data_IF_562918134086
#
_entry.id   IF_562918134086
#
_cell.length_a   1.000
_cell.length_b   1.000
_cell.length_c   1.000
_cell.angle_alpha   90.00
_cell.angle_beta   90.00
_cell.angle_gamma   90.00
#
_symmetry.space_group_name_H-M   'P 1'
#
loop_
_entity.id
_entity.type
_entity.pdbx_description
1 polymer ?
#
# COMPACT_ATOMS: atom_id res chain seq x y z
N UNK A 1 42.18 -3.59 8.08
CA UNK A 1 43.29 -3.14 8.71
C UNK A 1 43.24 -2.35 10.21
N UNK A 2 41.74 -1.90 10.44
CA UNK A 2 41.56 -1.32 11.34
C UNK A 2 41.42 -2.17 12.68
N UNK A 3 41.15 -3.56 12.51
CA UNK A 3 40.54 -4.48 13.70
C UNK A 3 42.08 -5.24 14.20
N UNK A 4 43.09 -5.65 13.19
CA UNK A 4 44.44 -5.51 14.03
C UNK A 4 45.13 -4.60 14.30
N UNK A 5 45.06 -3.40 14.37
CA UNK A 5 45.55 -2.56 15.04
C UNK A 5 44.87 -2.02 16.48
N UNK A 6 43.80 -2.19 16.67
CA UNK A 6 43.11 -2.36 17.73
C UNK A 6 42.90 -3.22 18.94
N UNK A 7 43.68 -4.24 17.91
CA UNK A 7 44.25 -5.55 18.20
C UNK A 7 45.57 -6.13 18.80
N UNK A 8 46.26 -5.13 18.38
CA UNK A 8 47.65 -5.40 18.71
C UNK A 8 48.10 -5.02 20.10
N UNK A 9 49.26 -5.51 20.64
CA UNK A 9 49.86 -4.44 21.27
C UNK A 9 50.36 -3.15 21.02
N UNK A 10 50.73 -2.29 22.47
CA UNK A 10 51.14 -1.01 21.63
C UNK A 10 52.02 -0.42 22.74
N UNK A 11 53.02 0.37 22.26
CA UNK A 11 54.32 0.94 23.29
C UNK A 11 53.74 2.36 23.31
N UNK A 12 54.48 2.09 24.64
CA UNK A 12 54.18 3.58 25.83
C UNK A 12 55.76 4.85 24.85
N UNK A 13 55.59 5.97 25.53
CA UNK A 13 56.11 6.99 24.57
C UNK A 13 57.96 6.43 25.22
N UNK A 14 57.72 5.29 26.35
CA UNK A 14 59.22 5.23 26.92
C UNK A 14 59.78 3.83 26.36
N UNK A 15 58.83 3.38 25.42
CA UNK A 15 59.08 2.13 24.36
C UNK A 15 58.50 0.91 25.74
N UNK A 16 57.89 1.45 26.79
CA UNK A 16 57.50 -0.17 27.34
C UNK A 16 55.70 -0.71 26.67
N UNK A 17 55.55 -2.30 26.88
CA UNK A 17 54.60 -2.52 26.00
C UNK A 17 53.26 -2.48 26.88
N UNK A 18 52.22 -1.82 26.08
CA UNK A 18 50.93 -1.08 26.62
C UNK A 18 49.92 -2.26 25.88
N UNK A 19 49.32 -2.72 26.79
CA UNK A 19 47.91 -3.63 26.51
C UNK A 19 47.27 -2.95 25.30
N UNK A 20 46.66 -4.40 24.26
CA UNK A 20 45.76 -3.40 23.07
C UNK A 20 44.53 -2.60 24.15
N UNK A 21 44.22 -1.74 22.38
CA UNK A 21 43.23 -1.18 22.86
C UNK A 21 41.43 -1.97 23.36
N UNK A 22 41.66 -2.76 23.07
CA UNK A 22 40.62 -3.62 22.96
C UNK A 22 41.31 -5.24 23.72
N UNK A 23 41.27 -5.40 24.60
CA UNK A 23 42.10 -6.36 25.10
C UNK A 23 41.02 -7.77 25.35
N UNK A 24 40.17 -7.78 25.39
CA UNK A 24 39.20 -9.12 25.14
C UNK A 24 39.18 -9.19 24.09
N UNK A 25 38.63 -8.48 22.74
CA UNK A 25 38.00 -8.42 21.52
C UNK A 25 39.87 -9.11 21.06
N UNK A 26 40.83 -9.18 21.48
CA UNK A 26 42.40 -9.05 20.92
C UNK A 26 42.10 -10.93 21.47
N UNK A 27 41.99 -10.98 22.50
CA UNK A 27 42.38 -12.07 23.07
C UNK A 27 41.14 -13.52 22.73
N UNK A 28 40.00 -13.05 22.33
CA UNK A 28 39.00 -13.89 21.86
C UNK A 28 38.95 -14.17 20.19
N UNK A 29 39.35 -12.79 19.40
CA UNK A 29 40.23 -13.35 18.08
C UNK A 29 41.35 -14.41 18.04
N UNK A 30 42.45 -14.38 18.78
CA UNK A 30 43.29 -14.83 19.13
C UNK A 30 43.26 -16.46 19.33
N UNK A 31 42.20 -16.66 20.50
CA UNK A 31 42.07 -17.83 20.54
C UNK A 31 40.94 -18.41 19.67
N UNK A 32 40.67 -17.66 18.58
CA UNK A 32 39.07 -18.22 17.72
C UNK A 32 37.70 -18.16 18.05
N UNK A 33 37.74 -17.42 19.40
CA UNK A 33 36.42 -17.61 19.78
C UNK A 33 35.38 -17.04 19.41
N UNK A 34 35.77 -15.85 18.80
CA UNK A 34 35.09 -14.85 18.05
C UNK A 34 35.31 -14.11 16.17
N UNK A 35 34.87 -14.26 15.49
CA UNK A 35 35.11 -13.96 13.86
C UNK A 35 35.85 -12.55 13.47
N UNK A 36 36.38 -12.22 12.86
CA UNK A 36 36.57 -10.70 12.79
C UNK A 36 35.37 -9.84 12.31
N UNK A 37 33.71 -10.21 11.71
CA UNK A 37 32.75 -9.59 11.73
C UNK A 37 32.34 -8.78 13.38
N UNK A 38 32.18 -10.07 13.97
CA UNK A 38 32.18 -9.49 15.50
C UNK A 38 33.02 -8.69 16.21
N UNK A 39 34.53 -9.02 16.07
CA UNK A 39 35.05 -8.07 16.57
C UNK A 39 34.90 -7.10 16.00
N UNK A 40 34.99 -6.54 14.58
CA UNK A 40 34.61 -5.21 14.33
C UNK A 40 33.66 -4.63 14.56
N UNK A 41 32.49 -4.70 15.13
CA UNK A 41 31.06 -4.53 15.34
C UNK A 41 31.66 -4.37 17.37
N UNK A 42 32.11 -4.94 18.22
CA UNK A 42 32.25 -4.22 19.19
C UNK A 42 33.42 -3.58 19.51
N UNK A 43 34.39 -3.48 18.61
CA UNK A 43 35.42 -2.35 18.34
C UNK A 43 34.61 -1.21 18.38
N UNK A 44 33.50 -1.24 17.45
CA UNK A 44 33.04 0.13 16.99
C UNK A 44 32.60 0.68 18.18
N UNK A 45 31.71 0.01 18.28
CA UNK A 45 31.06 0.15 19.68
C UNK A 45 31.80 0.62 20.74
N UNK A 46 32.51 -0.18 21.12
CA UNK A 46 33.57 0.48 22.56
C UNK A 46 34.08 2.08 22.28
N UNK A 47 34.69 1.82 20.95
CA UNK A 47 35.65 3.48 20.18
C UNK A 47 34.24 4.06 20.22
N UNK A 48 33.67 4.18 20.00
CA UNK A 48 31.65 5.28 20.11
C UNK A 48 31.81 5.92 21.27
N UNK A 49 31.58 5.25 22.17
CA UNK A 49 31.22 5.63 23.52
C UNK A 49 32.83 6.14 24.68
N UNK A 50 33.59 5.07 23.79
CA UNK A 50 34.79 5.86 25.25
C UNK A 50 35.11 8.02 25.33
N UNK A 51 34.70 8.40 24.91
CA UNK A 51 34.47 9.75 25.48
C UNK A 51 32.96 9.80 26.05
N UNK A 52 32.18 9.26 26.32
CA UNK A 52 30.97 9.81 27.32
C UNK A 52 31.06 8.77 28.47
N UNK A 53 31.46 8.05 28.24
CA UNK A 53 31.61 6.46 29.50
C UNK A 53 32.56 6.42 30.11
N UNK A 54 32.59 6.12 31.17
CA UNK A 54 34.05 5.21 31.58
C UNK A 54 34.33 4.17 31.15
N UNK A 55 35.87 4.32 31.79
CA UNK A 55 37.03 3.23 30.96
C UNK A 55 36.49 1.95 31.65
N UNK A 56 36.19 1.55 32.74
CA UNK A 56 36.07 0.41 33.30
C UNK A 56 34.34 -0.07 32.91
N UNK A 57 33.26 0.67 32.53
CA UNK A 57 32.20 -0.07 31.95
C UNK A 57 32.32 -0.12 30.70
N UNK A 58 33.09 0.05 29.85
CA UNK A 58 33.62 -0.37 28.39
C UNK A 58 34.09 -1.39 28.43
N UNK A 59 35.28 -1.41 29.62
CA UNK A 59 36.08 -3.04 29.54
C UNK A 59 35.21 -4.13 30.27
N UNK A 60 34.41 -4.07 31.07
CA UNK A 60 33.10 -4.65 31.55
C UNK A 60 32.04 -5.45 30.08
N UNK A 61 31.70 -4.23 29.48
CA UNK A 61 31.12 -4.03 28.19
C UNK A 61 31.24 -4.90 26.96
N UNK A 62 33.07 -4.91 26.80
CA UNK A 62 33.94 -5.70 25.59
C UNK A 62 33.71 -7.00 25.98
N UNK A 63 33.94 -7.52 27.37
CA UNK A 63 34.23 -8.82 27.95
C UNK A 63 33.06 -9.48 27.79
N UNK A 64 32.10 -8.54 28.44
CA UNK A 64 30.86 -9.36 28.03
C UNK A 64 30.33 -9.68 26.72
N UNK A 65 29.97 -8.93 25.45
CA UNK A 65 29.95 -8.96 24.19
C UNK A 65 30.71 -9.99 24.04
N UNK A 66 32.09 -10.36 24.00
CA UNK A 66 32.85 -11.21 23.66
C UNK A 66 32.62 -12.36 24.36
N UNK A 67 31.69 -12.71 25.22
CA UNK A 67 31.48 -13.92 26.01
C UNK A 67 30.07 -14.51 25.50
N UNK A 68 29.19 -13.57 24.98
CA UNK A 68 28.28 -13.67 24.13
C UNK A 68 28.28 -14.23 22.83
N UNK A 69 29.01 -13.75 22.25
CA UNK A 69 28.77 -13.69 20.54
C UNK A 69 28.98 -14.81 19.98
N UNK A 70 29.76 -16.00 20.58
CA UNK A 70 29.73 -17.40 19.74
C UNK A 70 28.06 -17.69 19.93
N UNK A 71 27.16 -16.96 20.87
CA UNK A 71 25.89 -17.57 21.32
C UNK A 71 24.98 -17.22 20.40
N UNK A 72 25.29 -16.19 20.30
CA UNK A 72 24.01 -15.32 19.63
C UNK A 72 24.14 -14.75 17.98
N UNK A 73 24.81 -15.48 17.53
CA UNK A 73 25.34 -14.72 16.43
C UNK A 73 25.71 -13.10 15.77
N UNK A 74 25.77 -12.67 14.89
CA UNK A 74 26.12 -11.58 14.42
C UNK A 74 25.12 -10.11 14.93
N UNK A 75 23.79 -10.95 14.40
CA UNK A 75 22.60 -10.00 14.12
C UNK A 75 22.36 -9.95 16.04
N UNK A 76 21.87 -11.02 16.60
CA UNK A 76 22.11 -11.24 18.10
C UNK A 76 22.95 -10.15 18.89
N UNK A 77 24.22 -10.40 18.07
CA UNK A 77 25.45 -9.31 18.96
C UNK A 77 24.70 -7.64 18.90
N UNK A 78 24.34 -7.51 17.52
CA UNK A 78 24.24 -6.15 17.47
C UNK A 78 22.61 -5.77 18.12
N UNK A 79 21.96 -6.58 18.37
CA UNK A 79 20.70 -6.38 19.49
C UNK A 79 21.30 -6.03 20.65
N UNK A 80 22.10 -7.11 21.52
CA UNK A 80 22.88 -6.78 22.40
C UNK A 80 23.62 -5.35 23.09
N UNK A 81 24.27 -4.79 21.63
CA UNK A 81 25.05 -3.64 21.61
C UNK A 81 24.24 -2.63 21.81
N UNK A 82 23.24 -2.40 21.21
CA UNK A 82 21.99 -1.45 21.08
C UNK A 82 21.60 -1.56 22.55
N UNK A 83 21.51 -2.61 23.15
CA UNK A 83 20.74 -2.31 24.29
C UNK A 83 21.74 -1.96 25.76
N UNK A 84 23.20 -2.19 25.25
CA UNK A 84 24.43 -1.87 26.30
C UNK A 84 25.27 -0.02 25.80
N UNK A 85 24.72 0.12 24.87
CA UNK A 85 24.66 1.57 24.55
C UNK A 85 23.41 2.49 25.19
N UNK A 86 22.15 2.14 25.25
CA UNK A 86 21.06 2.69 26.17
C UNK A 86 21.10 2.72 27.36
N UNK A 87 21.69 1.58 27.68
CA UNK A 87 22.63 1.85 29.26
C UNK A 87 23.65 2.59 29.86
N UNK A 88 24.10 2.51 28.99
CA UNK A 88 25.62 3.08 29.17
C UNK A 88 25.83 4.52 28.91
N UNK A 89 24.42 4.78 27.66
CA UNK A 89 24.40 6.45 27.80
C UNK A 89 22.99 7.03 27.26
N UNK A 90 22.45 6.98 28.31
CA UNK A 90 20.69 7.16 28.58
C UNK A 90 20.65 7.89 27.63
N UNK A 91 21.00 9.56 28.26
CA UNK A 91 21.09 10.80 27.23
C UNK A 91 21.20 10.46 25.89
N UNK A 92 21.86 9.76 25.67
CA UNK A 92 22.42 9.25 24.16
C UNK A 92 20.74 8.85 23.61
N UNK A 93 20.18 8.38 23.95
CA UNK A 93 18.97 7.57 23.23
C UNK A 93 17.78 8.84 22.68
N UNK A 94 17.65 9.46 23.72
CA UNK A 94 16.86 10.77 22.83
C UNK A 94 16.88 11.67 21.57
N UNK A 95 18.21 12.25 21.80
CA UNK A 95 19.02 12.58 20.41
C UNK A 95 18.27 12.13 19.59
N UNK A 96 19.49 10.29 19.54
CA UNK A 96 19.50 9.13 18.60
C UNK A 96 17.83 9.33 18.27
N UNK A 97 16.70 8.91 18.60
CA UNK A 97 15.32 8.67 18.26
C UNK A 97 15.04 10.41 17.64
N UNK A 98 15.45 11.21 17.74
CA UNK A 98 15.06 12.47 16.96
C UNK A 98 15.45 12.23 15.73
N UNK A 99 16.77 11.98 16.09
CA UNK A 99 17.76 11.72 14.46
C UNK A 99 16.95 11.16 13.66
N UNK A 100 17.09 9.33 14.03
CA UNK A 100 16.02 8.52 13.21
C UNK A 100 14.50 8.64 12.73
N UNK A 101 14.10 10.00 14.11
CA UNK A 101 12.70 10.38 14.05
C UNK A 101 12.72 11.30 12.25
N UNK A 102 13.48 12.45 12.40
CA UNK A 102 14.08 13.36 11.38
C UNK A 102 14.10 12.75 9.91
N UNK A 103 15.07 11.77 9.96
CA UNK A 103 14.57 11.14 8.81
C UNK A 103 13.43 9.91 8.07
N UNK A 104 12.70 10.10 8.66
CA UNK A 104 11.61 9.46 8.06
C UNK A 104 11.20 10.01 6.70
N UNK A 105 10.81 9.01 5.73
CA UNK A 105 10.06 9.83 4.37
C UNK A 105 9.71 8.94 3.99
N UNK A 106 8.43 8.74 2.80
CA UNK A 106 7.77 7.55 1.89
C UNK A 106 7.62 8.51 1.12
N UNK A 107 7.83 7.78 -0.17
CA UNK A 107 7.66 7.82 -1.59
C UNK A 107 6.90 6.78 -2.30
N UNK A 108 5.89 7.56 -2.94
CA UNK A 108 4.95 6.32 -3.45
C UNK A 108 4.89 6.92 -4.68
N UNK A 109 5.28 5.71 -6.07
CA UNK A 109 5.07 6.35 -7.37
C UNK A 109 4.59 5.18 -8.39
N UNK A 110 4.08 5.75 -9.41
CA UNK A 110 3.66 4.78 -10.68
C UNK A 110 4.66 4.83 -11.63
N UNK A 111 5.05 3.28 -12.13
CA UNK A 111 6.26 3.29 -13.12
C UNK A 111 5.54 3.11 -14.49
N UNK A 112 6.72 3.26 -15.53
CA UNK A 112 5.42 3.22 -16.85
C UNK A 112 5.27 1.79 -16.87
N UNK A 113 5.61 0.73 -16.19
CA UNK A 113 4.75 -0.62 -16.30
C UNK A 113 3.23 -0.76 -15.75
N UNK A 114 3.16 0.60 -14.93
CA UNK A 114 2.04 0.50 -14.12
C UNK A 114 1.97 -0.24 -12.77
N UNK A 115 2.97 -0.24 -12.49
CA UNK A 115 3.44 -0.79 -10.85
C UNK A 115 3.62 0.30 -10.06
N UNK A 116 3.12 0.20 -8.97
CA UNK A 116 2.86 1.06 -7.60
C UNK A 116 4.10 1.03 -6.96
N UNK A 117 4.94 1.79 -6.69
CA UNK A 117 6.37 1.37 -6.02
C UNK A 117 5.86 2.23 -4.49
N UNK A 118 6.53 1.72 -3.86
CA UNK A 118 6.86 2.07 -2.13
C UNK A 118 8.33 1.92 -1.74
N UNK A 119 8.82 3.26 -1.51
CA UNK A 119 10.43 3.10 -0.72
C UNK A 119 10.16 4.06 0.56
N UNK A 120 10.20 3.25 1.58
CA UNK A 120 9.72 4.42 2.78
C UNK A 120 11.23 3.84 3.75
N UNK A 121 11.55 4.92 4.60
CA UNK A 121 12.27 4.86 5.99
C UNK A 121 11.28 5.64 7.03
N UNK A 122 11.40 4.58 8.39
CA UNK A 122 10.84 4.60 9.18
C UNK A 122 11.36 4.63 10.41
N UNK A 123 11.27 5.73 11.79
CA UNK A 123 11.85 5.62 13.12
C UNK A 123 11.27 4.50 13.61
N UNK A 124 12.32 3.49 14.59
CA UNK A 124 11.69 1.91 15.45
C UNK A 124 10.22 2.36 15.58
N UNK A 125 9.45 3.72 16.29
CA UNK A 125 8.68 3.83 17.02
C UNK A 125 7.18 3.34 15.82
N UNK A 126 7.36 3.52 14.40
CA UNK A 126 6.37 3.59 13.81
C UNK A 126 6.92 2.60 12.73
N UNK A 127 7.82 2.16 12.75
CA UNK A 127 8.14 1.15 12.10
C UNK A 127 7.73 0.03 12.10
N UNK A 128 8.12 -0.19 13.95
CA UNK A 128 7.71 -1.53 14.72
C UNK A 128 6.12 -2.24 14.35
N UNK A 129 4.97 -1.12 14.45
CA UNK A 129 3.86 -1.71 14.02
C UNK A 129 3.91 -2.56 12.12
N UNK A 130 4.57 -1.55 11.78
CA UNK A 130 4.65 -1.90 10.13
C UNK A 130 5.06 -3.19 10.03
N UNK A 131 6.37 -2.99 10.39
CA UNK A 131 7.44 -4.49 10.67
C UNK A 131 6.18 -5.77 10.88
N UNK A 132 6.18 -5.58 12.35
CA UNK A 132 5.34 -6.74 13.12
C UNK A 132 4.10 -7.16 12.44
N UNK A 133 3.03 -6.46 12.04
CA UNK A 133 1.89 -6.35 11.00
C UNK A 133 2.08 -7.34 9.50
N UNK A 134 3.27 -7.27 9.21
CA UNK A 134 3.63 -7.75 7.93
C UNK A 134 3.94 -9.06 7.98
N UNK A 135 5.13 -8.89 9.15
CA UNK A 135 5.52 -10.73 9.07
C UNK A 135 4.71 -11.36 10.29
N UNK A 136 4.32 -11.33 11.16
CA UNK A 136 3.03 -11.81 11.31
C UNK A 136 2.13 -12.22 10.49
N UNK A 137 1.21 -11.74 9.37
CA UNK A 137 0.92 -12.22 7.90
C UNK A 137 1.20 -13.60 7.18
N UNK A 138 2.23 -12.93 7.34
CA UNK A 138 3.73 -13.90 6.31
C UNK A 138 3.75 -14.88 6.41
N UNK A 139 4.33 -14.82 8.00
CA UNK A 139 4.36 -15.89 8.45
C UNK A 139 3.31 -16.74 9.27
N UNK A 140 1.68 -16.68 8.76
CA UNK A 140 0.74 -17.32 8.81
C UNK A 140 0.67 -17.69 7.48
N UNK A 141 1.07 -17.64 6.44
CA UNK A 141 0.91 -17.95 5.40
C UNK A 141 1.90 -19.37 5.16
N UNK A 142 3.35 -18.39 5.67
CA UNK A 142 4.51 -19.51 5.39
C UNK A 142 4.18 -21.11 6.43
N UNK A 143 3.63 -20.88 7.58
CA UNK A 143 2.96 -22.01 8.36
C UNK A 143 1.73 -22.73 7.86
N UNK A 144 0.91 -22.29 7.10
CA UNK A 144 0.11 -22.67 5.94
C UNK A 144 0.58 -23.67 4.96
N UNK A 145 1.39 -22.94 4.37
CA UNK A 145 2.34 -23.65 3.32
C UNK A 145 3.08 -24.85 3.50
N UNK A 146 3.63 -24.93 5.17
CA UNK A 146 4.17 -25.93 5.36
C UNK A 146 3.94 -26.66 6.13
N UNK A 147 2.28 -26.84 6.54
CA UNK A 147 1.35 -27.74 7.22
C UNK A 147 0.30 -28.16 5.66
N UNK A 148 0.39 -27.32 5.03
CA UNK A 148 -0.25 -27.96 3.44
C UNK A 148 1.26 -29.28 3.22
N UNK A 149 2.12 -29.19 3.24
CA UNK A 149 3.09 -30.21 3.06
C UNK A 149 3.39 -31.46 3.60
N UNK A 150 2.39 -31.52 4.87
CA UNK A 150 2.65 -32.59 5.93
C UNK A 150 1.91 -33.81 5.29
N UNK A 151 2.22 -34.88 5.15
CA UNK A 151 1.15 -35.70 4.78
C UNK A 151 0.31 -36.47 5.48
N UNK A 152 -0.73 -36.96 4.88
CA UNK A 152 -1.74 -37.01 6.03
C UNK A 152 -1.70 -38.17 6.83
N UNK A 153 -1.74 -37.75 8.21
CA UNK A 153 -1.31 -39.07 9.06
C UNK A 153 0.10 -38.47 9.69
N UNK A 154 0.76 -37.60 9.61
CA UNK A 154 2.45 -37.57 10.48
C UNK A 154 1.40 -36.99 12.07
N UNK A 155 1.18 -37.40 12.82
CA UNK A 155 0.95 -37.14 14.78
C UNK A 155 2.19 -37.13 14.88
N UNK A 156 2.65 -35.95 15.21
CA UNK A 156 3.60 -35.55 16.32
C UNK A 156 2.66 -34.28 17.57
N UNK A 157 2.83 -34.92 18.44
CA UNK A 157 2.28 -34.43 19.71
C UNK A 157 2.91 -33.29 20.81
N UNK A 158 2.72 -31.96 19.56
CA UNK A 158 3.95 -30.96 20.33
C UNK A 158 2.64 -29.47 20.54
N UNK A 159 2.23 -29.56 21.31
CA UNK A 159 1.23 -28.29 21.09
C UNK A 159 2.33 -27.63 22.39
N UNK A 160 2.72 -26.50 21.32
CA UNK A 160 3.50 -24.79 22.17
C UNK A 160 2.05 -24.23 21.72
N UNK A 161 1.59 -24.14 22.21
CA UNK A 161 0.88 -22.85 22.92
C UNK A 161 2.10 -21.40 23.54
N UNK A 162 2.62 -20.68 22.77
CA UNK A 162 2.83 -19.68 22.93
C UNK A 162 3.32 -18.64 21.56
N UNK A 163 2.44 -17.80 21.93
CA UNK A 163 3.28 -16.37 21.07
C UNK A 163 4.40 -16.38 21.73
N UNK A 164 5.50 -16.83 20.96
CA UNK A 164 7.12 -16.62 21.02
C UNK A 164 6.90 -15.52 20.12
N UNK A 165 7.56 -14.13 20.28
CA UNK A 165 7.83 -13.05 19.63
C UNK A 165 9.41 -12.87 19.35
N UNK A 166 10.18 -14.60 18.96
CA UNK A 166 11.33 -14.68 19.19
C UNK A 166 11.57 -14.71 17.45
N UNK A 167 12.15 -13.54 17.25
CA UNK A 167 12.16 -13.02 15.72
C UNK A 167 12.60 -13.89 14.75
N UNK A 168 11.81 -14.28 14.12
CA UNK A 168 12.10 -14.37 12.34
C UNK A 168 12.82 -13.35 11.95
N UNK A 169 14.07 -13.13 11.88
CA UNK A 169 15.11 -12.36 11.36
C UNK A 169 15.04 -12.80 9.65
N UNK A 170 13.98 -12.21 9.08
CA UNK A 170 13.99 -11.91 7.55
C UNK A 170 15.14 -11.23 7.35
N UNK A 171 16.29 -11.66 7.54
CA UNK A 171 17.61 -10.76 7.03
C UNK A 171 17.75 -11.14 5.72
N UNK A 172 17.77 -9.81 5.10
CA UNK A 172 18.32 -10.01 2.98
C UNK A 172 19.57 -10.74 2.84
N UNK A 173 19.47 -12.13 2.63
CA UNK A 173 20.23 -13.06 2.63
C UNK A 173 20.27 -14.03 2.42
N UNK A 174 19.02 -15.16 2.07
CA UNK A 174 18.95 -16.82 1.97
C UNK A 174 18.36 -16.48 0.54
N UNK A 175 18.86 -16.80 -0.23
CA UNK A 175 19.19 -17.54 -1.59
C UNK A 175 19.88 -18.90 -1.16
N UNK A 176 19.77 -19.41 -0.89
CA UNK A 176 20.45 -21.03 -0.30
C UNK A 176 19.79 -22.01 -1.48
N UNK A 177 20.25 -22.98 -2.62
CA UNK A 177 19.45 -23.90 -3.37
C UNK A 177 19.15 -25.20 -2.34
N UNK A 178 18.26 -26.55 -2.37
CA UNK A 178 18.43 -27.47 -2.60
C UNK A 178 18.61 -28.39 -0.69
N UNK A 179 17.45 -29.22 -0.73
CA UNK A 179 17.10 -29.94 -0.23
C UNK A 179 16.18 -30.97 -0.63
N UNK A 180 16.31 -31.72 -1.10
CA UNK A 180 15.61 -32.75 -1.94
C UNK A 180 15.52 -34.06 -1.30
N UNK A 181 14.28 -34.23 -0.15
CA UNK A 181 14.12 -35.31 0.99
C UNK A 181 12.76 -36.18 -0.61
N UNK A 182 12.73 -37.81 -0.79
CA UNK A 182 12.25 -38.38 -1.15
C UNK A 182 10.55 -38.38 -0.40
N UNK A 183 10.09 -37.14 -0.71
CA UNK A 183 8.34 -37.02 -0.57
C UNK A 183 7.96 -35.79 -1.51
N UNK A 184 7.61 -37.13 -2.43
CA UNK A 184 7.00 -35.94 -3.51
C UNK A 184 5.93 -35.23 -3.24
N UNK A 185 6.13 -33.78 -2.81
CA UNK A 185 5.02 -32.64 -2.82
C UNK A 185 4.20 -32.34 -3.85
N UNK A 186 3.19 -32.08 -4.30
CA UNK A 186 2.93 -31.64 -5.54
C UNK A 186 3.21 -30.58 -5.53
N UNK A 187 3.97 -30.15 -6.63
CA UNK A 187 4.28 -28.93 -7.09
C UNK A 187 2.90 -27.62 -7.00
N UNK A 188 2.52 -28.03 -7.64
CA UNK A 188 1.31 -27.51 -7.79
C UNK A 188 0.40 -26.89 -6.34
N UNK A 189 0.44 -27.43 -4.93
CA UNK A 189 0.35 -27.07 -4.06
C UNK A 189 1.08 -26.58 -3.38
N UNK A 190 2.35 -26.20 -3.17
CA UNK A 190 3.36 -25.33 -2.52
C UNK A 190 3.33 -24.02 -2.72
N UNK A 191 3.31 -23.29 -1.38
CA UNK A 191 3.63 -21.87 -2.09
C UNK A 191 4.57 -21.52 -2.50
N UNK A 192 4.15 -20.98 -3.80
CA UNK A 192 4.92 -20.34 -5.12
C UNK A 192 5.57 -19.22 -4.83
N UNK A 193 4.79 -18.03 -4.09
CA UNK A 193 5.15 -16.46 -3.99
C UNK A 193 6.65 -16.54 -3.32
N UNK A 194 7.47 -15.52 -3.76
CA UNK A 194 8.32 -15.47 -3.08
C UNK A 194 8.16 -14.82 -1.89
N UNK A 195 9.20 -14.13 -0.84
CA UNK A 195 8.70 -13.69 0.22
C UNK A 195 8.52 -11.90 0.07
N UNK A 196 9.69 -11.37 -1.06
CA UNK A 196 8.78 -9.98 -1.53
C UNK A 196 7.08 -9.98 -2.14
N UNK A 197 6.86 -10.92 -2.29
CA UNK A 197 5.45 -11.16 -3.40
C UNK A 197 4.67 -11.18 -1.49
N UNK A 198 4.80 -12.18 -0.72
CA UNK A 198 4.03 -12.50 0.63
C UNK A 198 4.01 -11.39 1.14
N UNK A 199 4.85 -10.23 1.15
CA UNK A 199 5.42 -8.72 2.02
C UNK A 199 4.46 -7.66 1.30
N UNK A 200 4.10 -7.85 0.23
CA UNK A 200 3.46 -6.62 -0.80
C UNK A 200 2.31 -7.49 -0.28
N UNK A 201 1.63 -8.72 -0.51
CA UNK A 201 0.22 -8.84 -0.12
C UNK A 201 0.02 -8.61 1.40
N UNK A 202 0.47 -8.83 2.00
CA UNK A 202 0.26 -8.21 3.60
C UNK A 202 0.53 -6.69 3.48
N UNK A 203 1.02 -5.89 2.99
CA UNK A 203 1.01 -4.70 3.02
C UNK A 203 -0.25 -3.92 2.13
N UNK A 204 -0.63 -4.72 1.03
CA UNK A 204 -2.02 -4.41 0.85
C UNK A 204 -3.25 -4.78 1.53
N UNK A 205 -3.71 -5.90 1.89
CA UNK A 205 -4.40 -6.62 3.28
C UNK A 205 -4.28 -4.93 4.31
N UNK A 206 -3.21 -5.23 4.92
CA UNK A 206 -3.65 -4.20 5.94
C UNK A 206 -4.18 -2.55 5.25
N UNK A 207 -3.86 -2.55 4.01
CA UNK A 207 -4.52 -1.25 3.50
C UNK A 207 -6.10 -1.36 3.35
N UNK A 208 -6.25 -2.26 3.11
CA UNK A 208 -7.45 -2.92 2.54
C UNK A 208 -8.24 -2.68 3.85
N UNK A 209 -7.86 -3.55 4.96
CA UNK A 209 -8.33 -3.75 6.60
C UNK A 209 -8.66 -1.98 7.10
N UNK A 210 -7.66 -1.16 6.49
CA UNK A 210 -7.58 0.28 7.40
C UNK A 210 -8.96 0.87 6.21
N UNK A 211 -8.70 0.68 4.95
CA UNK A 211 -10.28 1.33 4.02
C UNK A 211 -11.76 1.43 4.84
N UNK A 212 -11.38 -0.14 5.48
CA UNK A 212 -12.86 -0.63 5.57
C UNK A 212 -13.37 -0.58 6.97
N UNK A 213 -12.36 -0.28 8.03
CA UNK A 213 -12.46 -0.65 9.32
C UNK A 213 -13.37 0.97 9.66
N UNK A 214 -14.69 0.75 10.30
CA UNK A 214 -15.22 1.45 11.48
C UNK A 214 -14.18 2.67 12.51
N UNK A 215 -13.18 1.87 12.95
CA UNK A 215 -12.17 2.76 13.34
C UNK A 215 -11.02 3.61 12.93
N UNK A 216 -11.30 3.38 11.74
CA UNK A 216 -10.30 4.30 10.89
C UNK A 216 -10.50 6.00 11.20
N UNK A 217 -9.70 6.87 11.02
CA UNK A 217 -9.67 8.08 10.55
C UNK A 217 -10.80 8.30 9.59
N UNK A 218 -11.33 9.43 9.66
CA UNK A 218 -12.63 10.00 9.02
C UNK A 218 -12.25 9.76 7.35
N UNK A 219 -11.03 10.96 7.33
CA UNK A 219 -10.08 10.92 6.18
C UNK A 219 -10.38 9.62 5.23
N UNK A 220 -9.78 8.27 6.47
CA UNK A 220 -9.61 6.95 5.67
C UNK A 220 -11.39 6.67 4.86
N UNK A 221 -12.17 6.77 5.66
CA UNK A 221 -13.60 6.52 5.81
C UNK A 221 -14.07 6.90 4.34
N UNK A 222 -14.08 7.90 4.00
CA UNK A 222 -14.29 9.11 2.85
C UNK A 222 -13.73 8.90 2.28
N UNK A 223 -12.95 7.87 1.28
CA UNK A 223 -12.37 7.48 0.82
C UNK A 223 -12.66 6.68 0.29
N UNK A 224 -13.01 6.40 -0.76
CA UNK A 224 -13.50 5.10 -2.06
C UNK A 224 -12.26 5.03 -3.62
N UNK A 225 -11.85 3.53 -3.41
CA UNK A 225 -11.15 3.27 -4.98
C UNK A 225 -12.28 2.97 -5.61
N UNK A 226 -12.59 3.64 -6.87
CA UNK A 226 -13.92 3.76 -7.86
C UNK A 226 -13.20 3.10 -9.11
N UNK A 227 -13.91 1.77 -9.75
CA UNK A 227 -13.49 0.48 -10.74
C UNK A 227 -14.35 1.36 -11.34
N UNK A 228 -13.65 1.83 -12.71
CA UNK A 228 -15.02 2.34 -14.06
C UNK A 228 -14.93 1.50 -14.81
N UNK A 229 -15.50 0.96 -15.23
CA UNK A 229 -16.22 -0.31 -16.17
C UNK A 229 -17.39 -0.33 -16.87
N UNK A 230 -17.55 -0.74 -18.62
CA UNK A 230 -18.64 -0.48 -19.61
C UNK A 230 -19.10 -1.71 -18.99
N UNK A 231 -20.85 -1.36 -18.82
CA UNK A 231 -21.70 -2.31 -18.39
C UNK A 231 -21.74 -3.75 -18.97
N UNK A 232 -21.57 -3.53 -20.25
CA UNK A 232 -21.27 -4.52 -21.33
C UNK A 232 -20.11 -5.52 -21.31
N UNK A 233 -19.37 -4.77 -21.24
CA UNK A 233 -17.64 -5.59 -20.88
C UNK A 233 -17.64 -6.10 -19.49
N UNK A 234 -18.33 -5.77 -18.32
CA UNK A 234 -18.41 -5.80 -16.55
C UNK A 234 -19.42 -7.15 -17.07
N UNK A 235 -20.71 -8.04 -18.05
CA UNK A 235 -21.73 -8.45 -18.22
C UNK A 235 -20.63 -9.85 -18.78
N UNK A 236 -20.00 -9.24 -19.71
CA UNK A 236 -19.53 -10.15 -20.79
C UNK A 236 -18.50 -11.24 -20.46
N UNK A 237 -17.75 -10.43 -19.31
CA UNK A 237 -16.32 -10.71 -18.56
C UNK A 237 -15.20 -9.95 -19.56
N UNK A 238 -15.56 -9.23 -20.59
CA UNK A 238 -14.37 -9.10 -21.64
C UNK A 238 -14.33 -7.74 -21.65
N UNK A 239 -13.40 -7.16 -21.70
CA UNK A 239 -12.91 -5.52 -22.17
C UNK A 239 -11.73 -5.45 -20.38
N UNK A 240 -11.78 -4.48 -20.47
CA UNK A 240 -11.20 -3.35 -19.14
C UNK A 240 -12.00 -2.54 -18.42
N UNK A 241 -11.14 -2.10 -17.21
CA UNK A 241 -11.44 -1.18 -16.12
C UNK A 241 -10.57 -0.30 -15.71
N UNK A 242 -10.72 0.74 -15.62
CA UNK A 242 -9.87 2.19 -14.87
C UNK A 242 -10.04 1.80 -13.49
N UNK A 243 -8.74 2.38 -12.41
CA UNK A 243 -9.27 2.65 -11.22
C UNK A 243 -8.84 4.30 -10.79
N UNK A 244 -9.49 4.89 -10.01
CA UNK A 244 -9.05 6.12 -9.57
C UNK A 244 -7.55 6.24 -9.36
N UNK A 245 -6.70 7.40 -10.02
CA UNK A 245 -5.35 7.27 -9.50
C UNK A 245 -4.23 6.40 -9.63
N UNK A 246 -4.98 5.48 -10.59
CA UNK A 246 -3.94 4.19 -11.38
C UNK A 246 -3.77 4.08 -12.65
N UNK A 247 -2.87 4.81 -13.94
CA UNK A 247 -3.17 4.62 -14.96
C UNK A 247 -2.92 3.53 -15.71
N UNK A 248 -2.48 2.53 -15.24
CA UNK A 248 -2.93 0.97 -15.49
C UNK A 248 -4.69 0.17 -15.32
N UNK A 249 -4.88 -0.05 -17.27
CA UNK A 249 -5.98 -0.98 -16.95
C UNK A 249 -6.37 -2.26 -16.21
N UNK A 250 -7.06 -2.20 -15.58
CA UNK A 250 -7.21 -3.34 -14.62
C UNK A 250 -8.43 -4.59 -15.41
N UNK A 251 -8.06 -5.76 -15.67
CA UNK A 251 -9.06 -7.05 -15.89
C UNK A 251 -10.33 -6.98 -15.71
N UNK A 252 -11.52 -6.92 -16.45
CA UNK A 252 -12.86 -7.54 -16.02
C UNK A 252 -12.96 -8.77 -14.35
N UNK A 253 -12.00 -9.99 -14.63
CA UNK A 253 -11.72 -10.62 -13.48
C UNK A 253 -11.16 -9.87 -12.08
N UNK A 254 -10.62 -8.96 -12.48
CA UNK A 254 -9.78 -8.32 -11.52
C UNK A 254 -10.90 -7.15 -10.92
N UNK A 255 -11.74 -6.35 -11.59
CA UNK A 255 -12.89 -6.03 -11.15
C UNK A 255 -13.98 -6.39 -9.98
N UNK A 256 -14.14 -7.94 -10.63
CA UNK A 256 -14.88 -8.89 -9.91
C UNK A 256 -14.40 -9.42 -8.19
N UNK A 257 -12.92 -9.32 -8.46
CA UNK A 257 -12.30 -9.96 -6.99
C UNK A 257 -12.36 -8.67 -6.18
N UNK A 258 -11.96 -7.45 -6.70
CA UNK A 258 -11.77 -6.24 -6.20
C UNK A 258 -13.28 -5.76 -5.31
N UNK A 259 -14.68 -6.26 -5.92
CA UNK A 259 -16.03 -5.82 -5.78
C UNK A 259 -16.62 -6.74 -4.69
N UNK A 260 -15.77 -8.21 -4.15
CA UNK A 260 -15.85 -8.96 -3.11
C UNK A 260 -14.67 -8.64 -2.49
N UNK A 261 -13.48 -7.47 -2.33
CA UNK A 261 -12.74 -7.32 -1.36
C UNK A 261 -13.67 -5.78 -1.15
N UNK A 262 -13.63 -5.67 0.46
CA UNK A 262 -14.07 -4.58 1.03
C UNK A 262 -13.34 -3.29 0.27
N UNK A 263 -13.57 -2.16 0.45
CA UNK A 263 -12.99 -0.98 0.31
C UNK A 263 -12.97 -0.53 -0.81
N UNK A 264 -13.49 -1.38 -2.37
CA UNK A 264 -13.57 -1.22 -3.31
C UNK A 264 -15.02 -1.29 -4.56
N UNK A 265 -15.61 -0.02 -4.98
CA UNK A 265 -16.67 0.10 -5.45
C UNK A 265 -16.99 0.11 -7.07
N UNK A 266 -16.91 -1.23 -7.68
CA UNK A 266 -17.22 -1.54 -8.80
C UNK A 266 -18.25 -0.39 -9.29
N UNK A 267 -17.82 1.07 -10.11
CA UNK A 267 -19.27 1.45 -11.14
C UNK A 267 -19.67 1.26 -12.56
N UNK A 268 -20.89 0.78 -12.46
CA UNK A 268 -21.31 0.26 -14.21
C UNK A 268 -21.82 1.62 -14.91
N UNK A 269 -21.10 1.66 -15.98
CA UNK A 269 -21.28 2.70 -16.69
C UNK A 269 -22.05 2.44 -18.31
N UNK A 270 -23.86 2.40 -17.70
CA UNK A 270 -24.49 1.57 -18.76
C UNK A 270 -25.98 3.05 -18.53
N UNK A 271 -26.78 2.58 -19.48
CA UNK A 271 -27.94 3.14 -19.76
C UNK A 271 -29.31 2.12 -18.71
N UNK A 272 -28.89 3.00 -17.40
CA UNK A 272 -30.15 2.33 -16.58
C UNK A 272 -29.62 2.94 -15.02
N UNK A 273 -30.88 4.08 -14.56
CA UNK A 273 -29.91 4.62 -13.20
C UNK A 273 -30.86 4.14 -11.93
N UNK A 274 -31.31 2.59 -12.54
CA UNK A 274 -32.49 2.96 -11.24
C UNK A 274 -31.85 2.08 -9.33
N UNK A 275 -30.26 2.00 -9.72
CA UNK A 275 -29.98 1.55 -8.40
C UNK A 275 -29.19 2.54 -7.61
N UNK A 276 -28.96 3.92 -8.42
CA UNK A 276 -28.45 4.61 -7.37
C UNK A 276 -29.87 6.13 -6.97
N UNK A 277 -31.36 5.89 -6.96
CA UNK A 277 -32.07 6.45 -6.73
C UNK A 277 -32.69 6.01 -5.49
N UNK A 278 -32.66 6.95 -4.37
CA UNK A 278 -33.38 7.04 -3.07
C UNK A 278 -34.57 6.93 -2.78
N UNK A 279 -35.25 8.44 -4.17
CA UNK A 279 -36.73 9.19 -3.77
C UNK A 279 -36.33 9.64 -2.39
N UNK A 280 -37.40 9.49 -1.24
CA UNK A 280 -37.20 10.05 0.02
C UNK A 280 -37.12 9.45 1.31
N UNK A 281 -36.44 8.00 0.42
CA UNK A 281 -36.10 7.32 2.46
C UNK A 281 -34.81 7.49 2.97
N UNK A 282 -33.99 8.38 2.13
CA UNK A 282 -33.13 9.00 2.98
C UNK A 282 -32.76 10.83 2.47
N UNK A 283 -32.73 11.26 3.67
CA UNK A 283 -32.16 12.61 3.22
C UNK A 283 -30.88 12.90 2.80
N UNK A 284 -29.93 12.42 2.81
CA UNK A 284 -27.88 12.14 2.92
C UNK A 284 -27.83 11.40 1.39
N UNK A 285 -27.50 12.15 0.73
CA UNK A 285 -27.20 11.64 -0.41
C UNK A 285 -25.49 10.38 -0.45
N UNK A 286 -25.81 8.51 -1.14
CA UNK A 286 -24.86 7.87 -0.23
C UNK A 286 -23.74 8.63 -1.04
N UNK A 287 -22.38 7.35 -0.47
CA UNK A 287 -21.05 7.89 -1.50
C UNK A 287 -20.90 7.38 -2.62
N UNK A 288 -21.89 6.06 -3.54
CA UNK A 288 -22.35 5.58 -4.48
C UNK A 288 -22.71 7.15 -5.01
N UNK A 289 -23.93 7.73 -4.77
CA UNK A 289 -24.24 9.23 -5.65
C UNK A 289 -23.41 10.02 -5.38
N UNK A 290 -22.30 10.56 -4.68
CA UNK A 290 -21.74 11.47 -4.82
C UNK A 290 -20.53 11.01 -5.57
N UNK A 291 -20.25 9.75 -5.58
CA UNK A 291 -19.03 9.50 -6.82
C UNK A 291 -19.88 10.10 -8.44
N UNK A 292 -21.03 9.66 -8.25
CA UNK A 292 -22.07 9.54 -9.86
C UNK A 292 -21.68 11.07 -9.84
N UNK A 293 -21.87 12.32 -9.14
CA UNK A 293 -22.31 13.66 -9.06
C UNK A 293 -20.56 14.02 -9.55
N UNK A 294 -20.35 13.44 -8.72
CA UNK A 294 -18.10 14.06 -9.01
C UNK A 294 -17.88 13.82 -10.57
N UNK A 295 -18.25 12.45 -10.78
CA UNK A 295 -18.21 12.13 -12.15
C UNK A 295 -18.48 12.92 -13.42
N UNK A 296 -19.68 13.38 -12.92
CA UNK A 296 -21.01 14.18 -13.88
C UNK A 296 -20.33 15.83 -13.88
N UNK A 297 -19.91 16.20 -12.48
CA UNK A 297 -19.40 17.59 -12.47
C UNK A 297 -18.14 18.44 -12.23
N UNK A 298 -17.45 17.44 -12.17
CA UNK A 298 -16.11 17.43 -11.70
C UNK A 298 -15.06 18.41 -10.73
N UNK A 299 -16.14 17.99 -9.47
CA UNK A 299 -15.47 19.35 -8.67
C UNK A 299 -16.86 20.02 -8.33
N UNK A 300 -16.42 21.53 -8.23
CA UNK A 300 -17.51 22.03 -7.81
C UNK A 300 -18.34 22.78 -9.91
N UNK A 301 -19.65 22.21 -9.73
CA UNK A 301 -19.85 22.27 -11.09
C UNK A 301 -19.97 23.86 -11.37
N UNK A 302 -20.38 24.71 -10.54
CA UNK A 302 -20.83 26.09 -10.91
C UNK A 302 -19.46 26.60 -11.73
N UNK A 303 -20.28 27.47 -13.33
CA UNK A 303 -19.28 27.98 -14.23
C UNK A 303 -17.85 28.09 -13.79
N UNK A 304 -16.94 27.41 -14.18
CA UNK A 304 -15.50 28.22 -14.49
C UNK A 304 -14.57 28.17 -12.78
N UNK A 305 -15.33 27.43 -11.79
CA UNK A 305 -15.03 27.55 -10.38
C UNK A 305 -13.81 25.88 -10.40
N UNK A 306 -12.42 26.23 -9.95
CA UNK A 306 -11.93 25.13 -9.80
C UNK A 306 -11.44 24.25 -8.62
N UNK A 307 -12.41 24.73 -7.88
CA UNK A 307 -12.46 23.85 -6.03
C UNK A 307 -12.65 22.27 -6.69
N UNK A 308 -11.64 21.33 -6.27
CA UNK A 308 -11.69 20.20 -6.49
C UNK A 308 -12.87 19.18 -5.78
N UNK A 309 -13.55 18.10 -6.60
CA UNK A 309 -14.31 17.11 -5.12
C UNK A 309 -14.24 17.78 -3.84
N UNK A 310 -12.90 17.24 -3.41
CA UNK A 310 -12.83 17.11 -1.59
C UNK A 310 -13.30 18.81 -1.03
N UNK A 311 -13.75 19.89 -1.69
CA UNK A 311 -14.19 20.94 -1.54
C UNK A 311 -15.52 21.29 -2.10
N UNK A 312 -16.15 20.36 -2.38
CA UNK A 312 -17.76 20.87 -2.48
C UNK A 312 -18.82 19.30 -1.99
N UNK A 313 -19.89 19.81 -1.83
CA UNK A 313 -20.90 18.96 -1.48
C UNK A 313 -21.90 18.78 -1.85
N UNK A 314 -22.81 17.34 -2.51
CA UNK A 314 -24.13 17.17 -3.11
C UNK A 314 -24.54 18.06 -2.68
N UNK A 315 -25.37 18.68 -3.07
CA UNK A 315 -26.69 20.14 -2.85
C UNK A 315 -27.76 19.41 -3.66
N UNK A 316 -29.07 19.34 -3.25
CA UNK A 316 -30.47 19.42 -3.56
C UNK A 316 -30.66 20.18 -4.64
N UNK A 317 -30.97 20.21 -5.71
CA UNK A 317 -31.59 21.42 -7.41
C UNK A 317 -33.10 21.83 -6.55
N UNK A 318 -33.75 20.40 -6.21
CA UNK A 318 -35.21 20.78 -5.58
C UNK A 318 -34.70 20.93 -3.99
N UNK A 319 -35.20 21.13 -3.23
CA UNK A 319 -34.67 21.44 -2.08
C UNK A 319 -35.52 19.83 -1.46
N UNK A 320 -34.98 19.57 -0.30
CA UNK A 320 -35.44 18.35 0.21
C UNK A 320 -36.74 19.06 1.08
N UNK A 321 -36.37 19.86 2.18
CA UNK A 321 -37.07 20.42 2.76
C UNK A 321 -38.06 21.44 2.45
N UNK A 322 -37.81 22.50 1.37
CA UNK A 322 -38.67 23.55 1.01
C UNK A 322 -39.43 22.68 0.00
N UNK A 323 -39.12 21.95 -1.40
CA UNK A 323 -39.73 21.77 -2.30
C UNK A 323 -39.77 20.00 -2.51
N UNK A 324 -39.87 19.59 -1.60
CA UNK A 324 -39.75 18.02 -1.34
C UNK A 324 -39.06 17.38 -2.31
N UNK A 325 -37.73 17.62 -2.45
CA UNK A 325 -36.82 17.42 -3.60
C UNK A 325 -36.62 16.02 -3.00
N UNK A 326 -36.06 15.21 -3.93
CA UNK A 326 -35.70 13.93 -3.66
C UNK A 326 -33.98 13.24 -3.84
N UNK A 327 -33.73 11.90 -3.18
CA UNK A 327 -32.49 12.14 -3.24
C UNK A 327 -31.51 11.10 -4.26
N UNK A 328 -31.82 11.99 -5.82
CA UNK A 328 -31.49 11.03 -6.46
C UNK A 328 -30.46 12.14 -7.45
N UNK A 329 -30.22 11.33 -8.52
CA UNK A 329 -28.85 11.90 -9.03
C UNK A 329 -29.17 13.36 -9.97
N UNK A 330 -30.61 13.14 -10.47
CA UNK A 330 -31.34 13.72 -11.66
C UNK A 330 -31.66 15.40 -10.53
N UNK A 331 -31.79 15.29 -9.34
CA UNK A 331 -31.66 16.57 -8.27
C UNK A 331 -30.65 16.56 -7.55
N UNK A 332 -29.81 15.43 -7.44
CA UNK A 332 -28.25 16.28 -7.07
C UNK A 332 -27.39 16.61 -7.83
N UNK A 333 -26.50 17.87 -7.24
CA UNK A 333 -25.35 18.79 -7.75
C UNK A 333 -24.17 18.93 -7.14
N UNK A 334 -22.93 18.92 -7.61
CA UNK A 334 -21.59 18.93 -6.36
C UNK A 334 -21.65 20.73 -6.33
N UNK A 335 -21.85 21.65 -5.40
CA UNK A 335 -21.12 22.88 -4.99
C UNK A 335 -19.63 22.76 -3.65
N UNK A 336 -19.01 23.88 -4.00
CA UNK A 336 -18.35 23.91 -2.78
C UNK A 336 -19.22 25.19 -1.95
N UNK A 337 -18.84 25.32 -0.70
CA UNK A 337 -19.32 26.13 0.34
C UNK A 337 -20.11 27.74 -0.41
N UNK A 338 -19.02 28.33 -0.95
CA UNK A 338 -19.22 29.61 -1.47
C UNK A 338 -20.58 29.27 -2.81
N UNK A 339 -20.42 28.75 -3.45
CA UNK A 339 -21.48 28.68 -4.79
C UNK A 339 -22.42 27.54 -4.55
N UNK A 340 -22.35 26.99 -3.25
CA UNK A 340 -23.79 26.69 -2.63
C UNK A 340 -24.57 27.79 -1.72
N UNK A 341 -23.84 29.16 -1.08
CA UNK A 341 -24.68 29.99 -0.53
C UNK A 341 -25.30 30.77 -1.59
N UNK A 342 -24.39 30.94 -2.84
CA UNK A 342 -25.14 31.34 -3.77
C UNK A 342 -26.28 30.93 -4.42
N UNK A 343 -26.24 30.04 -4.93
CA UNK A 343 -27.20 29.54 -5.22
C UNK A 343 -28.73 29.24 -4.46
N UNK A 344 -28.78 29.70 -2.93
CA UNK A 344 -29.64 29.97 -2.31
C UNK A 344 -30.14 30.91 -1.67
N UNK A 345 -29.21 32.14 -1.80
CA UNK A 345 -29.31 33.12 -1.58
C UNK A 345 -29.70 34.55 -3.01
N UNK A 346 -29.14 33.72 -4.31
CA UNK A 346 -29.27 34.58 -5.26
C UNK A 346 -30.28 34.14 -6.20
N UNK A 347 -31.42 32.69 -5.96
CA UNK A 347 -32.03 32.24 -6.72
C UNK A 347 -31.83 32.06 -7.95
N UNK A 348 -30.93 31.35 -8.25
CA UNK A 348 -30.30 30.36 -9.56
C UNK A 348 -31.66 29.36 -9.50
N UNK A 349 -31.36 29.01 -11.07
CA UNK A 349 -32.47 28.39 -11.17
C UNK A 349 -30.84 26.88 -11.32
N UNK A 350 -31.22 25.42 -11.44
CA UNK A 350 -30.50 24.60 -11.64
C UNK A 350 -30.89 23.57 -12.85
N UNK A 351 -30.48 23.08 -13.84
CA UNK A 351 -30.95 21.97 -14.53
C UNK A 351 -30.29 20.99 -15.13
N UNK A 352 -30.61 19.81 -15.07
CA UNK A 352 -29.69 18.90 -15.71
C UNK A 352 -30.45 18.19 -16.87
N UNK A 353 -29.48 18.58 -18.03
CA UNK A 353 -29.96 18.29 -19.02
C UNK A 353 -28.58 17.65 -20.10
N UNK A 354 -29.52 16.51 -20.77
CA UNK A 354 -28.44 15.48 -21.32
C UNK A 354 -27.23 14.89 -20.50
N UNK A 355 -27.48 14.49 -19.21
CA UNK A 355 -26.39 14.28 -17.70
C UNK A 355 -25.02 15.58 -17.76
N UNK A 356 -25.57 16.82 -18.21
CA UNK A 356 -24.80 18.29 -17.80
C UNK A 356 -25.74 18.58 -16.65
N UNK A 357 -24.82 19.79 -16.08
CA UNK A 357 -25.12 20.74 -15.01
C UNK A 357 -25.66 22.07 -16.04
N UNK A 358 -26.63 22.93 -15.83
CA UNK A 358 -26.92 24.21 -16.51
C UNK A 358 -27.08 25.22 -15.42
N UNK A 359 -26.67 25.83 -15.27
CA UNK A 359 -27.01 27.42 -14.66
C UNK A 359 -27.64 28.34 -14.98
N UNK A 360 -28.89 28.77 -14.65
CA UNK A 360 -29.91 29.94 -14.91
C UNK A 360 -29.81 30.99 -13.92
N UNK A 361 -29.29 32.36 -14.53
CA UNK A 361 -29.01 33.53 -13.69
C UNK A 361 -30.59 34.03 -13.27
N UNK A 362 -31.08 34.45 -12.21
CA UNK A 362 -32.03 35.19 -12.10
C UNK A 362 -32.66 36.30 -13.23
N UNK A 363 -33.45 36.90 -13.60
CA UNK A 363 -33.43 37.84 -14.32
C UNK A 363 -32.59 39.51 -13.81
N UNK A 364 -32.45 39.42 -12.74
CA UNK A 364 -31.75 40.80 -12.29
C UNK A 364 -30.45 40.47 -12.54
N UNK A 365 -29.89 39.58 -13.02
CA UNK A 365 -28.52 39.35 -13.25
C UNK A 365 -28.35 39.24 -14.34
N UNK A 366 -29.24 38.89 -15.60
CA UNK A 366 -29.24 38.48 -16.99
C UNK A 366 -30.75 38.79 -17.10
N UNK A 367 -30.88 39.07 -17.96
CA UNK A 367 -32.87 39.67 -18.42
C UNK A 367 -33.17 38.55 -18.78
N UNK A 368 -32.52 37.95 -19.65
CA UNK A 368 -32.45 37.01 -21.31
C UNK A 368 -32.00 35.33 -20.12
N UNK A 369 -31.53 35.51 -19.17
CA UNK A 369 -31.77 34.58 -18.39
C UNK A 369 -31.09 33.20 -19.01
N UNK A 370 -30.13 33.69 -19.64
CA UNK A 370 -29.19 32.66 -20.97
C UNK A 370 -28.75 31.59 -19.74
N UNK A 371 -29.04 30.36 -19.97
CA UNK A 371 -28.01 29.19 -18.99
C UNK A 371 -26.73 29.08 -19.75
N UNK A 372 -26.12 28.59 -18.71
CA UNK A 372 -24.74 28.47 -18.22
C UNK A 372 -24.19 27.10 -18.53
N UNK A 373 -23.84 26.53 -18.73
CA UNK A 373 -23.14 25.14 -18.76
C UNK A 373 -22.16 24.94 -17.69
N UNK A 374 -22.42 24.33 -16.47
CA UNK A 374 -21.83 23.78 -15.42
C UNK A 374 -20.55 23.71 -15.81
N UNK A 375 -19.88 23.01 -14.55
CA UNK A 375 -18.32 22.39 -15.16
C UNK A 375 -18.50 21.03 -15.44
N UNK A 376 -18.00 20.02 -15.67
CA UNK A 376 -17.71 18.59 -16.22
C UNK A 376 -16.26 17.82 -16.16
N UNK A 377 -16.68 16.20 -15.39
CA UNK A 377 -15.90 16.27 -14.88
C UNK A 377 -14.74 15.36 -16.29
N UNK A 378 -13.63 15.24 -15.58
CA UNK A 378 -12.79 14.47 -17.00
C UNK A 378 -13.54 13.49 -18.01
N UNK A 379 -13.65 14.10 -19.20
CA UNK A 379 -14.52 13.27 -20.06
C UNK A 379 -12.96 12.07 -20.34
N UNK A 380 -14.16 10.52 -19.53
CA UNK A 380 -13.56 9.44 -19.70
C UNK A 380 -14.11 8.91 -21.12
N UNK A 381 -12.70 8.74 -22.29
CA UNK A 381 -12.76 8.57 -23.56
C UNK A 381 -13.90 7.56 -23.50
N UNK A 382 -15.17 7.91 -24.21
CA UNK A 382 -15.89 6.31 -23.94
C UNK A 382 -15.64 6.00 -25.30
N UNK A 383 -15.40 4.58 -25.39
CA UNK A 383 -15.05 3.64 -25.82
C UNK A 383 -15.45 3.92 -27.56
N UNK A 384 -14.80 4.51 -28.34
CA UNK A 384 -14.97 3.28 -29.77
C UNK A 384 -13.26 3.41 -29.61
N UNK A 385 -12.43 2.47 -30.17
CA UNK A 385 -11.26 2.55 -30.77
C UNK A 385 -11.58 2.28 -32.41
N UNK A 386 -10.75 3.11 -33.19
CA UNK A 386 -10.59 2.61 -34.49
C UNK A 386 -10.51 1.65 -34.81
N UNK A 387 -11.77 1.54 -35.94
CA UNK A 387 -12.02 0.46 -35.92
C UNK A 387 -11.36 -1.11 -36.04
N UNK A 388 -10.87 -2.11 -35.19
CA UNK A 388 -10.07 -2.92 -35.73
C UNK A 388 -10.51 -3.53 -36.67
N UNK A 389 -10.19 -3.28 -38.16
CA UNK A 389 -10.97 -3.90 -39.46
C UNK A 389 -10.60 -5.55 -39.33
N UNK A 390 -11.28 -6.25 -39.41
CA UNK A 390 -11.77 -7.41 -39.02
C UNK A 390 -10.52 -8.61 -40.43
N UNK A 391 -9.24 -8.97 -39.94
CA UNK A 391 -8.60 -9.64 -40.52
C UNK A 391 -9.58 -10.56 -41.03
N UNK A 392 -10.08 -10.95 -42.58
CA UNK A 392 -10.58 -11.40 -43.02
C UNK A 392 -10.23 -12.64 -42.94
N UNK A 393 -10.64 -13.93 -42.36
CA UNK A 393 -10.29 -15.43 -42.67
C UNK A 393 -9.80 -15.68 -43.78
N UNK A 394 -8.78 -15.88 -44.30
CA UNK A 394 -8.79 -16.32 -45.86
C UNK A 394 -9.34 -17.72 -45.92
N UNK A 395 -10.65 -17.62 -45.82
CA UNK A 395 -11.50 -19.18 -46.06
C UNK A 395 -11.02 -19.59 -47.10
N UNK A 396 -10.12 -21.04 -47.52
CA UNK A 396 -10.04 -21.65 -48.11
C UNK A 396 -10.96 -21.76 -49.14
N UNK A 397 -10.77 -21.67 -50.40
CA UNK A 397 -11.81 -22.29 -51.51
C UNK A 397 -11.18 -23.96 -51.62
N UNK A 398 -12.35 -24.64 -51.22
CA UNK A 398 -12.52 -26.09 -51.30
C UNK A 398 -13.73 -25.65 -52.37
N UNK A 399 -13.03 -26.41 -53.68
CA UNK A 399 -13.66 -26.60 -55.08
C UNK A 399 -14.49 -27.51 -54.94
N UNK A 400 -15.83 -27.48 -55.54
CA UNK A 400 -17.03 -28.08 -55.55
C UNK A 400 -16.68 -29.23 -57.00
N UNK A 401 -16.14 -30.75 -56.66
CA UNK A 401 -16.05 -31.55 -57.72
C UNK A 401 -17.15 -31.36 -58.54
N UNK A 402 -17.08 -30.99 -60.11
CA UNK A 402 -17.88 -31.28 -61.24
C UNK A 402 -18.19 -32.65 -61.52
N UNK A 403 -19.50 -33.15 -61.50
CA UNK A 403 -20.19 -34.09 -61.97
C UNK A 403 -20.72 -33.91 -62.95
N UNK A 404 -20.85 -34.29 -64.32
CA UNK A 404 -21.77 -34.86 -65.24
C UNK A 404 -22.78 -34.47 -65.65
N UNK A 405 -23.10 -33.85 -66.81
CA UNK A 405 -23.79 -34.57 -68.30
C UNK A 405 -25.24 -33.80 -68.12
N UNK A 406 -25.24 -32.91 -69.05
CA UNK A 406 -26.60 -32.83 -70.29
C UNK A 406 -26.33 -32.24 -71.48
N UNK A 407 -26.34 -32.28 -72.51
CA UNK A 407 -26.44 -32.13 -73.94
C UNK A 407 -25.02 -30.90 -74.30
#
# INVERSE_FOLDING_TARGET
MAVGQATSTRASFAGDPLAPRHPHVADALDRGAIGVSAAEVIRRFTDGLATRCERADLEASERWLVERAPQVGIDGLVRLIKQLEARLDPEGVKPREDELRARRGLSIWEDASGVINLKGAFDPVNGAPIKLAIETLVGVELRRARDAKRPFGSADDGEIDGVGTDGVGIGPGDTGPGGTGPGGTDPVMGEVRTIQQLNADALADIARLSLTSKQAPAALRAVTVVARVDAVDFTSGRGHATLDGIDQPISIASVHELATAAGIAPMLMGEGHHVLEFGRAARLFSAAQKIALVERDGGCAWPGCSRPPSHAEAHHIAWWKRDNGTTDLANGIMLCAFHHHRVHDDGWRIEIRDGRSWFIPPARLDPHQRPRPGNAGPRHPANRPPGRTGRTGRTGRISPMQSADAA
#
